data_IF_792133223123
#
_entry.id   IF_792133223123
#
_cell.length_a   1.000
_cell.length_b   1.000
_cell.length_c   1.000
_cell.angle_alpha   90.00
_cell.angle_beta   90.00
_cell.angle_gamma   90.00
#
_symmetry.space_group_name_H-M   'P 1'
#
loop_
_entity.id
_entity.type
_entity.pdbx_description
1 polymer ?
#
# COMPACT_ATOMS: atom_id res chain seq x y z
N UNK A 1 -21.15 -8.43 -9.70
CA UNK A 1 -19.65 -8.79 -9.46
C UNK A 1 -19.93 -8.56 -8.30
N UNK A 2 -19.48 -9.11 -7.22
CA UNK A 2 -18.90 -8.58 -5.93
C UNK A 2 -17.45 -7.85 -6.27
N UNK A 3 -17.16 -7.17 -4.83
CA UNK A 3 -16.43 -6.03 -5.18
C UNK A 3 -14.91 -7.26 -4.26
N UNK A 4 -13.90 -7.01 -5.57
CA UNK A 4 -12.28 -7.81 -4.99
C UNK A 4 -11.96 -6.89 -3.73
N UNK A 5 -11.39 -8.27 -2.87
CA UNK A 5 -10.63 -7.59 -2.22
C UNK A 5 -9.05 -7.85 -1.99
N UNK A 6 -8.02 -7.12 -1.71
CA UNK A 6 -7.03 -7.39 -1.57
C UNK A 6 -6.32 -6.70 -0.61
N UNK A 7 -4.68 -6.98 -0.23
CA UNK A 7 -4.25 -6.67 0.77
C UNK A 7 -2.85 -5.79 0.57
N UNK A 8 -2.46 -4.99 1.26
CA UNK A 8 -1.17 -4.53 1.28
C UNK A 8 -0.74 -4.74 2.67
N UNK A 9 0.51 -4.81 2.27
CA UNK A 9 1.74 -5.76 3.31
C UNK A 9 2.83 -4.88 3.22
N UNK A 10 2.97 -4.34 5.08
CA UNK A 10 3.51 -2.98 5.74
C UNK A 10 4.92 -3.88 6.49
N UNK A 11 4.47 -5.60 6.81
CA UNK A 11 5.33 -5.98 7.96
C UNK A 11 6.08 -5.35 8.79
N UNK A 12 4.64 -4.98 9.40
CA UNK A 12 5.14 -3.85 10.95
C UNK A 12 5.89 -4.87 11.60
N UNK A 13 7.35 -4.29 12.33
CA UNK A 13 8.62 -4.60 13.23
C UNK A 13 7.67 -4.40 14.78
N UNK A 14 7.40 -4.84 15.63
CA UNK A 14 6.86 -4.87 17.41
C UNK A 14 8.06 -4.76 17.99
N UNK A 15 8.05 -3.78 18.81
CA UNK A 15 9.76 -3.16 19.94
C UNK A 15 10.13 -4.28 20.09
N UNK A 16 11.77 -4.68 20.07
CA UNK A 16 12.04 -5.83 20.49
C UNK A 16 12.12 -6.79 19.67
N UNK A 17 11.46 -7.10 18.73
CA UNK A 17 11.19 -7.79 17.96
C UNK A 17 12.32 -7.96 16.64
N UNK A 18 12.62 -9.14 15.80
CA UNK A 18 13.50 -9.13 14.86
C UNK A 18 12.34 -9.13 13.39
N UNK A 19 13.28 -8.45 12.67
CA UNK A 19 12.77 -8.07 11.11
C UNK A 19 12.70 -9.39 10.33
N UNK A 20 13.88 -10.24 10.84
CA UNK A 20 13.32 -11.57 10.06
C UNK A 20 12.12 -12.08 10.32
N UNK A 21 11.46 -12.34 11.52
CA UNK A 21 10.34 -12.77 11.85
C UNK A 21 9.36 -12.52 11.03
N UNK A 22 9.61 -11.04 11.29
CA UNK A 22 8.29 -10.38 10.35
C UNK A 22 8.46 -10.80 8.53
N UNK A 23 9.41 -10.71 8.10
CA UNK A 23 9.73 -10.84 6.60
C UNK A 23 9.34 -12.28 6.61
N UNK A 24 9.70 -13.04 7.35
CA UNK A 24 9.38 -14.92 7.34
C UNK A 24 7.47 -14.86 7.41
N UNK A 25 6.47 -14.17 8.05
CA UNK A 25 5.60 -14.18 8.27
C UNK A 25 4.43 -13.52 7.03
N UNK A 26 5.75 -12.58 6.25
CA UNK A 26 4.66 -12.12 4.73
C UNK A 26 4.63 -13.64 4.01
N UNK A 27 5.58 -14.59 4.05
CA UNK A 27 5.06 -15.50 2.78
C UNK A 27 3.89 -16.43 3.39
N UNK A 28 3.70 -16.49 4.69
CA UNK A 28 3.04 -17.29 5.18
C UNK A 28 1.05 -16.28 5.23
N UNK A 29 1.64 -15.19 5.30
CA UNK A 29 0.34 -13.75 5.18
C UNK A 29 0.23 -14.51 3.76
N UNK A 30 0.48 -14.66 2.91
CA UNK A 30 0.01 -13.99 1.06
C UNK A 30 -0.25 -15.23 0.61
N UNK A 31 -0.05 -16.65 1.32
CA UNK A 31 -0.17 -18.16 0.82
C UNK A 31 -1.77 -17.94 2.06
N UNK A 32 -2.02 -18.09 3.30
CA UNK A 32 -3.51 -17.66 3.32
C UNK A 32 -4.30 -16.76 2.25
N UNK A 33 -3.47 -15.35 2.41
CA UNK A 33 -4.62 -14.51 1.42
C UNK A 33 -4.94 -15.05 -0.05
N UNK A 34 -4.11 -15.75 -0.82
CA UNK A 34 -4.81 -16.85 -1.81
C UNK A 34 -5.23 -17.85 -1.56
N UNK A 35 -5.44 -18.78 -0.14
CA UNK A 35 -6.49 -19.37 0.09
C UNK A 35 -7.92 -18.79 0.18
N UNK A 36 -7.83 -17.81 1.17
CA UNK A 36 -8.94 -16.82 0.88
C UNK A 36 -9.30 -16.51 0.00
N UNK A 37 -9.02 -16.32 -1.19
CA UNK A 37 -9.59 -15.79 -2.64
C UNK A 37 -9.13 -14.45 -2.68
N UNK A 38 -8.33 -13.97 -1.97
CA UNK A 38 -8.32 -12.53 -2.19
C UNK A 38 -7.21 -12.11 -3.58
N UNK A 39 -7.18 -10.92 -4.22
CA UNK A 39 -7.35 -10.92 -5.64
C UNK A 39 -5.71 -10.34 -5.76
N UNK A 40 -5.20 -9.30 -5.09
CA UNK A 40 -3.35 -9.42 -4.91
C UNK A 40 -3.29 -9.20 -3.31
N UNK A 41 -1.30 -9.15 -3.34
CA UNK A 41 -1.07 -8.72 -2.52
C UNK A 41 0.27 -7.86 -3.41
N UNK A 42 0.53 -6.32 -2.41
CA UNK A 42 0.88 -5.21 -2.29
C UNK A 42 2.02 -5.37 -1.64
N UNK A 43 3.82 -5.04 -1.03
CA UNK A 43 4.18 -4.74 -1.08
C UNK A 43 4.66 -3.24 -0.36
N UNK A 44 4.62 -2.28 0.34
CA UNK A 44 5.09 -1.01 0.10
C UNK A 44 6.53 -1.07 0.82
N UNK A 45 6.77 0.46 0.08
CA UNK A 45 8.28 0.92 0.59
C UNK A 45 8.66 2.01 1.10
N UNK A 46 9.18 1.51 2.39
CA UNK A 46 9.64 2.39 3.82
C UNK A 46 11.11 2.18 3.68
N UNK A 47 11.70 3.29 4.12
CA UNK A 47 13.07 3.50 4.73
C UNK A 47 13.25 4.23 6.12
N UNK A 48 14.34 3.55 6.91
CA UNK A 48 14.54 4.36 7.98
C UNK A 48 13.76 4.04 9.00
N UNK A 49 12.77 3.53 9.23
CA UNK A 49 11.78 3.26 10.24
C UNK A 49 12.37 2.10 10.73
N UNK A 50 11.97 2.00 12.28
CA UNK A 50 12.28 0.71 12.87
C UNK A 50 11.20 0.29 12.85
N UNK A 51 9.67 0.83 12.86
CA UNK A 51 8.61 -0.15 13.12
C UNK A 51 8.20 -0.84 11.43
N UNK A 52 8.55 -1.33 10.67
CA UNK A 52 8.42 -1.49 9.69
C UNK A 52 9.68 -1.91 8.39
N UNK A 53 9.96 -3.40 7.86
CA UNK A 53 10.28 -3.93 7.64
C UNK A 53 10.62 -3.81 5.95
N UNK A 54 9.92 -3.64 5.16
CA UNK A 54 9.39 -3.52 3.48
C UNK A 54 10.14 -1.90 3.14
N UNK A 55 11.55 -2.25 2.14
CA UNK A 55 12.20 -1.51 1.94
C UNK A 55 12.54 -1.59 0.63
N UNK A 56 12.09 -2.67 -0.06
CA UNK A 56 12.31 -3.39 -0.96
C UNK A 56 11.60 -3.84 -1.98
N UNK A 57 10.63 -3.82 -2.41
CA UNK A 57 9.41 -4.23 -3.13
C UNK A 57 9.71 -5.46 -3.66
N UNK A 58 10.66 -4.69 -4.75
CA UNK A 58 10.70 -6.13 -5.93
C UNK A 58 11.29 -7.04 -5.62
N UNK A 59 12.44 -7.17 -4.59
CA UNK A 59 12.93 -8.35 -3.93
C UNK A 59 11.88 -9.14 -2.93
N UNK A 60 10.73 -8.22 -2.40
CA UNK A 60 9.77 -9.10 -1.76
C UNK A 60 8.86 -9.74 -2.51
N UNK A 61 8.27 -8.98 -3.36
CA UNK A 61 7.50 -9.54 -4.97
C UNK A 61 8.23 -10.75 -5.49
N UNK A 62 8.98 -10.87 -5.76
CA UNK A 62 9.68 -12.28 -6.05
C UNK A 62 9.66 -13.26 -4.89
N UNK A 63 9.87 -12.79 -3.56
CA UNK A 63 9.73 -14.31 -2.52
C UNK A 63 8.38 -14.25 -2.55
N UNK A 64 7.33 -13.49 -3.00
CA UNK A 64 5.78 -13.59 -2.02
C UNK A 64 5.52 -14.57 -3.67
N UNK A 65 5.51 -13.96 -4.87
CA UNK A 65 5.46 -14.97 -5.88
C UNK A 65 5.88 -16.13 -5.92
N UNK A 66 7.05 -16.39 -5.81
CA UNK A 66 7.69 -17.46 -5.82
C UNK A 66 6.93 -18.83 -4.68
N UNK A 67 6.58 -18.31 -3.72
CA UNK A 67 5.55 -19.16 -2.62
C UNK A 67 4.09 -19.36 -2.89
N UNK A 68 4.04 -18.61 -4.13
CA UNK A 68 2.32 -18.89 -4.39
C UNK A 68 1.96 -18.97 -5.55
N UNK A 69 0.72 -18.94 -6.20
CA UNK A 69 0.64 -19.96 -7.19
C UNK A 69 -0.33 -19.29 -8.35
N UNK A 70 -1.01 -17.91 -7.67
CA UNK A 70 -2.10 -17.51 -8.24
C UNK A 70 -2.74 -16.08 -7.78
N UNK A 71 -2.66 -15.71 -6.73
CA UNK A 71 -2.78 -14.58 -6.28
C UNK A 71 -1.75 -13.39 -7.00
N UNK A 72 -2.21 -12.46 -7.37
CA UNK A 72 -0.89 -11.01 -8.22
C UNK A 72 -0.79 -10.46 -7.17
N UNK A 73 0.93 -9.98 -7.18
CA UNK A 73 1.72 -9.68 -6.64
C UNK A 73 2.23 -8.58 -6.99
N UNK A 74 2.47 -7.37 -6.24
CA UNK A 74 3.01 -6.44 -6.93
C UNK A 74 3.79 -5.23 -5.97
N UNK A 75 3.99 -3.93 -6.25
CA UNK A 75 3.89 -3.31 -5.03
C UNK A 75 3.34 -2.19 -5.00
N UNK A 76 3.48 -1.70 -3.55
CA UNK A 76 2.09 -0.69 -3.39
C UNK A 76 2.67 0.48 -2.58
N UNK A 77 3.61 1.66 -3.19
CA UNK A 77 4.19 1.04 -4.39
C UNK A 77 6.03 1.50 -4.52
N UNK A 78 6.66 1.07 -5.29
CA UNK A 78 8.24 1.97 -5.63
C UNK A 78 7.75 3.08 -4.97
N UNK A 79 9.15 3.39 -5.00
CA UNK A 79 9.14 5.18 -4.53
C UNK A 79 10.13 5.68 -5.65
N UNK A 80 8.98 5.68 -7.32
CA UNK A 80 10.01 6.18 -8.54
C UNK A 80 11.35 6.91 -8.33
N UNK A 81 10.86 8.49 -7.30
CA UNK A 81 12.25 9.06 -7.18
C UNK A 81 13.44 8.67 -6.17
N UNK A 82 13.62 7.28 -6.05
CA UNK A 82 14.22 6.56 -4.95
C UNK A 82 15.22 5.78 -5.89
N UNK A 83 14.89 5.40 -7.62
CA UNK A 83 14.80 4.77 -8.12
C UNK A 83 15.29 5.36 -10.11
N UNK A 84 16.34 4.68 -10.74
CA UNK A 84 16.32 5.07 -11.94
C UNK A 84 14.93 4.37 -12.43
N UNK A 85 14.04 4.56 -13.59
CA UNK A 85 12.90 4.46 -14.49
C UNK A 85 13.12 3.11 -14.98
N UNK A 86 14.38 2.74 -15.53
CA UNK A 86 14.62 2.02 -16.26
C UNK A 86 15.23 0.67 -15.51
N UNK A 87 15.70 1.03 -14.57
CA UNK A 87 15.67 -0.31 -13.33
C UNK A 87 14.40 -0.46 -12.83
N UNK A 88 13.79 0.50 -12.62
CA UNK A 88 12.02 -0.34 -11.96
C UNK A 88 11.58 -1.19 -13.17
N UNK A 89 11.60 -0.54 -14.40
CA UNK A 89 11.03 -1.09 -15.90
C UNK A 89 11.74 -2.30 -15.69
N UNK A 90 13.02 -2.98 -15.75
CA UNK A 90 13.69 -4.55 -15.78
C UNK A 90 13.47 -5.14 -14.61
N UNK A 91 13.49 -4.43 -13.28
CA UNK A 91 13.04 -5.40 -12.04
C UNK A 91 11.56 -6.21 -12.22
N UNK A 92 10.80 -5.17 -12.80
CA UNK A 92 9.46 -5.71 -12.95
C UNK A 92 9.25 -6.42 -13.72
N UNK A 93 10.05 -6.22 -15.49
CA UNK A 93 10.19 -6.60 -16.16
C UNK A 93 10.82 -8.70 -15.95
N UNK A 94 11.34 -8.55 -15.34
CA UNK A 94 11.98 -9.45 -14.60
C UNK A 94 11.20 -10.79 -14.03
N UNK A 95 10.53 -10.08 -12.91
CA UNK A 95 9.39 -10.39 -12.00
C UNK A 95 8.13 -11.10 -13.28
N UNK A 96 7.86 -10.25 -14.45
CA UNK A 96 6.85 -10.80 -14.93
C UNK A 96 7.13 -11.68 -16.07
N UNK A 97 8.46 -12.08 -16.14
CA UNK A 97 8.94 -13.27 -17.16
C UNK A 97 8.69 -14.21 -16.07
N UNK A 98 9.49 -14.22 -14.29
CA UNK A 98 9.25 -15.25 -13.80
C UNK A 98 7.85 -15.73 -12.96
N UNK A 99 6.41 -15.27 -13.56
CA UNK A 99 5.24 -14.94 -13.14
C UNK A 99 4.63 -14.42 -14.00
N UNK A 100 4.37 -14.97 -14.87
CA UNK A 100 3.28 -14.27 -16.33
C UNK A 100 2.03 -14.05 -15.77
N UNK A 101 1.85 -13.21 -15.82
CA UNK A 101 0.00 -12.30 -15.81
C UNK A 101 -0.27 -12.45 -14.43
N UNK A 102 1.00 -12.26 -13.41
CA UNK A 102 0.82 -12.35 -11.66
C UNK A 102 1.13 -10.99 -11.32
N UNK A 103 1.90 -9.91 -12.02
CA UNK A 103 2.87 -8.66 -11.53
C UNK A 103 2.09 -7.62 -11.79
N UNK A 104 1.67 -6.52 -10.72
CA UNK A 104 1.53 -5.82 -11.04
C UNK A 104 2.95 -4.42 -10.15
N UNK A 105 2.62 -3.14 -10.87
CA UNK A 105 3.64 -2.45 -10.85
C UNK A 105 3.15 -1.25 -9.66
N UNK A 106 2.82 -0.85 -8.69
CA UNK A 106 1.91 0.38 -8.01
C UNK A 106 3.28 1.53 -7.72
N UNK A 107 3.34 2.48 -8.24
CA UNK A 107 3.85 2.87 -8.54
C UNK A 107 3.76 4.56 -7.53
N UNK A 108 4.70 5.18 -6.48
CA UNK A 108 4.60 6.05 -5.27
C UNK A 108 5.19 7.65 -5.43
N UNK A 109 4.94 8.61 -5.17
CA UNK A 109 5.99 10.02 -5.38
C UNK A 109 6.58 9.94 -4.04
N UNK A 110 5.99 9.34 -2.68
CA UNK A 110 6.67 10.03 -1.45
C UNK A 110 7.82 9.10 -1.23
N UNK A 111 9.10 9.42 -0.80
CA UNK A 111 10.18 9.04 -0.23
C UNK A 111 9.98 7.47 0.07
N UNK A 112 9.07 7.42 0.95
CA UNK A 112 9.08 6.58 1.77
C UNK A 112 9.83 6.85 3.09
N UNK A 113 9.94 7.58 3.55
CA UNK A 113 10.61 8.11 4.74
C UNK A 113 10.69 9.72 4.88
N UNK A 114 10.49 10.51 6.29
CA UNK A 114 10.67 11.79 6.77
C UNK A 114 11.94 11.92 7.30
N UNK A 115 12.95 11.28 6.97
CA UNK A 115 14.27 11.42 7.24
C UNK A 115 14.93 12.23 5.78
N UNK A 116 15.86 13.24 5.88
CA UNK A 116 16.41 14.39 4.76
C UNK A 116 17.92 13.49 4.41
N UNK A 117 18.19 12.68 5.47
CA UNK A 117 19.62 12.29 5.03
C UNK A 117 19.25 10.66 4.47
N UNK A 118 18.36 10.26 5.00
CA UNK A 118 18.09 9.16 4.24
C UNK A 118 17.34 9.02 2.47
N UNK A 119 16.69 10.47 2.28
CA UNK A 119 16.10 11.01 1.23
C UNK A 119 17.62 11.18 0.16
N UNK A 120 18.31 11.91 0.52
CA UNK A 120 19.69 12.16 0.05
C UNK A 120 20.57 10.95 -0.17
N UNK A 121 20.52 10.12 0.69
CA UNK A 121 20.88 8.73 0.30
C UNK A 121 20.71 8.26 -0.76
N UNK A 122 19.13 8.19 -0.22
CA UNK A 122 18.40 7.05 -2.00
C UNK A 122 18.74 7.65 -2.98
N UNK A 123 18.93 9.45 -3.23
CA UNK A 123 18.95 10.14 -4.45
C UNK A 123 20.18 10.44 -4.63
N UNK A 124 21.54 9.95 -4.05
CA UNK A 124 22.51 10.31 -4.58
C UNK A 124 22.94 12.02 -4.33
N UNK A 125 22.66 12.29 -3.17
CA UNK A 125 22.83 13.37 -2.54
C UNK A 125 22.00 14.43 -3.11
N UNK A 126 21.00 14.14 -4.01
CA UNK A 126 20.06 15.04 -4.48
C UNK A 126 18.90 15.56 -3.45
N UNK A 127 18.04 16.64 -3.51
CA UNK A 127 17.29 17.17 -3.11
C UNK A 127 16.08 16.22 -3.04
N UNK A 128 15.02 16.30 -1.88
CA UNK A 128 13.77 16.16 -2.48
C UNK A 128 12.82 16.20 -3.65
N UNK A 129 12.63 15.53 -4.71
CA UNK A 129 12.15 15.21 -6.14
C UNK A 129 10.77 16.42 -5.75
N UNK A 130 10.82 17.29 -6.45
CA UNK A 130 9.82 17.59 -7.23
C UNK A 130 8.74 16.66 -8.10
N UNK A 131 7.35 17.93 -8.10
CA UNK A 131 6.07 17.43 -9.09
C UNK A 131 6.52 16.68 -10.04
N UNK A 132 7.65 17.66 -10.55
CA UNK A 132 8.00 17.79 -12.47
C UNK A 132 8.84 16.73 -12.57
N UNK A 133 9.99 16.45 -11.75
CA UNK A 133 10.54 15.38 -11.76
C UNK A 133 10.03 14.01 -11.37
N UNK A 134 8.99 13.69 -10.81
CA UNK A 134 8.53 12.65 -10.39
C UNK A 134 7.50 12.73 -11.82
N UNK A 135 7.23 13.37 -12.11
CA UNK A 135 5.95 13.40 -13.65
C UNK A 135 6.91 12.87 -14.85
N UNK A 136 8.34 13.69 -14.83
CA UNK A 136 9.14 12.99 -15.53
C UNK A 136 9.63 11.12 -15.81
N UNK A 137 10.01 11.07 -14.00
CA UNK A 137 10.32 9.75 -13.83
C UNK A 137 9.44 8.74 -14.16
N UNK A 138 7.78 9.25 -14.16
CA UNK A 138 7.07 8.43 -14.41
C UNK A 138 6.27 8.18 -16.07
N UNK A 139 6.83 9.20 -16.76
CA UNK A 139 6.52 8.83 -17.93
C UNK A 139 7.54 8.31 -18.64
N UNK A 140 8.84 8.74 -18.37
CA UNK A 140 9.82 7.27 -18.62
C UNK A 140 10.03 6.03 -18.59
N UNK A 141 9.64 5.52 -17.13
CA UNK A 141 9.45 4.63 -16.83
C UNK A 141 8.26 3.65 -17.81
N UNK A 142 6.62 4.65 -17.61
CA UNK A 142 6.04 4.08 -19.02
C UNK A 142 6.13 3.66 -20.41
N UNK A 143 7.24 5.21 -21.08
CA UNK A 143 7.87 4.43 -22.02
C UNK A 143 8.83 3.49 -22.28
N UNK A 144 9.48 3.16 -21.02
CA UNK A 144 10.25 2.09 -21.17
C UNK A 144 9.43 0.78 -21.09
N UNK A 145 8.24 0.61 -20.27
CA UNK A 145 7.08 -0.49 -20.35
C UNK A 145 7.07 -0.55 -21.78
N UNK A 146 6.30 0.57 -22.39
CA UNK A 146 5.88 0.44 -23.70
C UNK A 146 7.14 0.12 -25.06
N UNK A 147 8.10 -0.46 -24.45
CA UNK A 147 9.31 0.14 -25.51
C UNK A 147 9.57 0.94 -26.53
N UNK A 148 9.04 2.36 -26.33
CA UNK A 148 9.15 3.58 -26.82
C UNK A 148 10.81 4.34 -26.49
N UNK A 149 11.67 4.01 -25.66
CA UNK A 149 12.76 4.73 -25.41
C UNK A 149 13.61 4.12 -26.49
N UNK A 150 13.87 3.33 -27.06
CA UNK A 150 14.81 2.93 -27.96
C UNK A 150 16.15 1.69 -27.33
N UNK A 151 15.60 2.02 -25.85
CA UNK A 151 16.28 0.91 -24.74
C UNK A 151 15.42 0.04 -24.68
N UNK A 152 16.34 -1.60 -24.91
CA UNK A 152 16.09 -2.42 -24.33
C UNK A 152 15.44 -2.97 -22.97
N UNK A 153 14.55 -2.90 -22.84
CA UNK A 153 14.19 -3.29 -21.43
C UNK A 153 14.56 -4.70 -20.89
N UNK A 154 15.38 -5.60 -20.04
CA UNK A 154 15.76 -6.91 -19.88
C UNK A 154 14.92 -7.23 -19.27
N UNK A 155 14.67 -8.34 -19.31
CA UNK A 155 14.89 -9.47 -20.01
C UNK A 155 14.50 -9.79 -21.41
N UNK A 156 13.76 -8.87 -22.24
CA UNK A 156 13.37 -9.17 -23.41
C UNK A 156 11.79 -9.07 -23.55
N UNK A 157 11.38 -9.50 -23.98
CA UNK A 157 9.76 -10.13 -24.90
C UNK A 157 9.43 -10.68 -23.38
N UNK A 158 8.58 -10.15 -22.65
CA UNK A 158 7.62 -10.67 -21.22
C UNK A 158 6.48 -9.97 -21.45
N UNK A 159 5.67 -10.63 -20.81
CA UNK A 159 4.16 -9.63 -19.98
C UNK A 159 4.45 -8.56 -19.64
N UNK A 160 4.13 -7.80 -19.83
CA UNK A 160 4.14 -6.16 -19.47
C UNK A 160 3.59 -6.22 -17.57
N UNK A 161 4.05 -5.81 -16.42
CA UNK A 161 3.44 -5.69 -15.82
C UNK A 161 2.57 -4.70 -15.54
N UNK A 162 1.34 -4.53 -14.99
CA UNK A 162 0.31 -3.64 -15.25
C UNK A 162 0.63 -2.42 -13.96
N UNK A 163 0.76 -1.55 -14.93
CA UNK A 163 1.08 0.39 -13.61
C UNK A 163 0.02 0.85 -13.08
N UNK A 164 0.32 1.27 -12.05
CA UNK A 164 -1.01 1.91 -11.36
C UNK A 164 0.08 2.63 -10.44
N UNK A 165 -0.86 4.16 -10.12
CA UNK A 165 -0.47 4.79 -9.29
C UNK A 165 -0.91 5.18 -8.14
N UNK A 166 -0.31 4.92 -7.37
CA UNK A 166 -0.82 5.36 -5.64
C UNK A 166 -1.13 6.85 -5.39
N UNK A 167 -2.58 7.23 -5.43
CA UNK A 167 -2.88 8.60 -4.88
C UNK A 167 -2.99 8.77 -3.37
N UNK A 168 -2.92 9.97 -2.83
CA UNK A 168 -3.55 10.53 -1.93
C UNK A 168 -3.21 12.21 -2.03
N UNK A 169 -3.48 13.07 -3.14
CA UNK A 169 -3.90 13.75 -3.61
C UNK A 169 -4.68 13.88 -4.74
N UNK A 170 -5.14 15.24 -4.78
CA UNK A 170 -5.95 15.26 -6.62
C UNK A 170 -5.05 15.75 -7.09
N UNK A 171 -3.65 16.09 -6.74
CA UNK A 171 -2.43 16.20 -8.16
C UNK A 171 -2.32 15.04 -8.70
N UNK A 172 -1.98 14.42 -7.99
CA UNK A 172 -1.27 12.45 -8.19
C UNK A 172 -2.44 11.94 -8.65
N UNK A 173 -3.27 11.70 -8.92
CA UNK A 173 -4.87 11.59 -9.52
C UNK A 173 -5.18 12.16 -10.82
N UNK A 174 -4.75 13.52 -11.01
CA UNK A 174 -4.87 14.08 -12.35
C UNK A 174 -3.42 13.33 -13.30
N UNK A 175 -2.58 13.16 -12.74
CA UNK A 175 -1.44 12.35 -13.46
C UNK A 175 -1.88 11.81 -13.57
N UNK A 176 -2.03 10.62 -12.98
CA UNK A 176 -2.75 9.30 -13.12
C UNK A 176 -3.87 9.04 -14.33
N UNK A 177 -4.99 10.10 -13.89
CA UNK A 177 -6.12 10.32 -15.35
C UNK A 177 -5.58 10.91 -16.39
N UNK A 178 -4.48 11.92 -16.39
CA UNK A 178 -3.55 12.07 -17.61
C UNK A 178 -3.03 10.91 -18.58
N UNK A 179 -2.30 10.27 -18.05
CA UNK A 179 -1.53 9.03 -18.11
C UNK A 179 -2.45 7.83 -18.69
N UNK A 180 -3.65 7.67 -18.65
CA UNK A 180 -4.67 7.08 -18.56
C UNK A 180 -4.35 5.88 -17.43
N UNK A 181 -4.13 5.70 -16.53
CA UNK A 181 -3.73 4.91 -15.35
C UNK A 181 -4.64 4.29 -14.69
N UNK A 182 -4.94 2.97 -13.73
CA UNK A 182 -5.70 2.73 -12.56
C UNK A 182 -4.79 3.18 -11.65
N UNK A 183 -5.67 3.55 -10.60
CA UNK A 183 -5.39 4.44 -9.30
C UNK A 183 -5.76 3.38 -7.85
N UNK A 184 -4.57 3.61 -6.83
CA UNK A 184 -4.07 2.66 -5.99
C UNK A 184 -5.03 4.32 -4.78
N UNK A 185 -5.85 4.59 -3.84
CA UNK A 185 -6.00 5.95 -3.26
C UNK A 185 -5.65 5.54 -1.84
N UNK A 186 -4.77 5.98 -1.31
CA UNK A 186 -4.29 6.01 -0.04
C UNK A 186 -5.69 6.56 1.26
N UNK A 187 -6.51 6.07 1.18
CA UNK A 187 -7.43 6.08 2.18
C UNK A 187 -6.80 5.72 3.74
N UNK A 188 -6.33 5.08 4.02
CA UNK A 188 -5.64 4.62 5.11
C UNK A 188 -4.70 5.40 5.54
N UNK A 189 -4.31 6.84 5.07
CA UNK A 189 -3.33 7.76 5.10
C UNK A 189 -3.88 8.97 5.36
N UNK A 190 -4.60 9.31 4.24
CA UNK A 190 -5.62 10.53 4.19
C UNK A 190 -6.83 10.26 3.54
N UNK A 191 -7.73 10.08 4.58
CA UNK A 191 -8.92 9.86 4.10
C UNK A 191 -10.38 11.32 3.81
N UNK A 192 -9.69 12.04 4.45
CA UNK A 192 -10.11 13.39 3.94
C UNK A 192 -10.26 13.78 2.88
N UNK A 193 -9.29 13.19 2.16
CA UNK A 193 -8.77 14.12 0.59
C UNK A 193 -9.34 12.79 -0.15
N UNK A 194 -10.15 11.59 -0.05
CA UNK A 194 -10.39 10.71 -1.06
C UNK A 194 -11.41 10.92 -1.99
N UNK A 195 -12.65 11.86 -1.36
CA UNK A 195 -13.28 12.44 -2.61
C UNK A 195 -13.02 13.40 -3.46
N UNK A 196 -12.28 14.47 -3.17
CA UNK A 196 -11.34 15.40 -4.13
C UNK A 196 -10.45 14.29 -5.10
N UNK A 197 -9.49 13.63 -4.96
CA UNK A 197 -8.67 12.83 -5.76
C UNK A 197 -9.61 11.62 -6.29
N UNK A 198 -10.72 11.34 -6.11
CA UNK A 198 -11.88 10.60 -7.29
C UNK A 198 -12.13 11.54 -7.79
N UNK A 199 -13.04 12.25 -7.62
CA UNK A 199 -13.42 13.45 -8.22
C UNK A 199 -12.29 13.78 -9.75
N UNK A 200 -11.09 14.39 -8.96
CA UNK A 200 -10.07 14.52 -10.03
C UNK A 200 -9.54 13.31 -10.64
N UNK A 201 -9.67 12.60 -10.51
CA UNK A 201 -9.45 11.15 -11.41
C UNK A 201 -10.44 11.04 -12.02
N UNK A 202 -11.32 10.75 -11.87
CA UNK A 202 -12.85 10.59 -12.60
C UNK A 202 -13.30 11.65 -14.17
N UNK A 203 -13.24 13.06 -13.41
CA UNK A 203 -13.24 13.85 -14.28
C UNK A 203 -12.20 14.17 -15.41
N UNK A 204 -11.12 13.48 -14.88
CA UNK A 204 -9.60 13.72 -16.42
C UNK A 204 -9.48 12.73 -17.11
N UNK A 205 -10.23 11.32 -16.60
CA UNK A 205 -9.32 10.14 -17.07
C UNK A 205 -9.46 10.42 -18.56
N UNK A 206 -8.49 9.91 -19.17
CA UNK A 206 -8.16 9.65 -20.46
C UNK A 206 -7.94 8.66 -20.89
N UNK A 207 -8.42 7.39 -22.02
CA UNK A 207 -8.15 5.92 -21.71
C UNK A 207 -6.35 6.05 -22.78
N UNK A 208 -5.96 5.44 -22.31
CA UNK A 208 -4.73 4.45 -22.52
C UNK A 208 -4.82 3.33 -23.42
N UNK A 209 -3.44 2.79 -23.48
CA UNK A 209 -3.18 1.50 -23.78
C UNK A 209 -2.67 0.82 -22.54
N UNK A 210 -3.11 0.88 -21.65
CA UNK A 210 -2.64 0.71 -20.23
C UNK A 210 -4.14 0.52 -19.41
N UNK A 211 -5.05 1.30 -20.13
CA UNK A 211 -6.76 0.98 -19.57
C UNK A 211 -7.77 1.74 -20.54
N UNK A 212 -8.64 1.54 -20.95
CA UNK A 212 -9.65 2.23 -21.31
C UNK A 212 -10.79 3.19 -20.40
N UNK A 213 -11.16 2.22 -19.64
CA UNK A 213 -11.77 2.83 -18.42
C UNK A 213 -11.08 3.41 -17.45
N UNK A 214 -11.81 4.22 -15.98
CA UNK A 214 -11.16 4.26 -14.78
C UNK A 214 -10.99 2.98 -14.32
N UNK A 215 -10.33 2.93 -13.38
CA UNK A 215 -10.55 1.66 -11.99
C UNK A 215 -9.83 2.78 -11.09
N UNK A 216 -10.47 1.70 -9.66
CA UNK A 216 -10.05 2.82 -8.86
C UNK A 216 -10.17 1.25 -7.47
N UNK A 217 -8.70 1.45 -7.08
CA UNK A 217 -8.40 0.62 -5.64
C UNK A 217 -8.52 1.86 -4.51
N UNK A 218 -9.29 0.96 -3.75
CA UNK A 218 -9.64 2.00 -2.33
C UNK A 218 -9.06 1.33 -1.34
N UNK A 219 -7.48 1.90 -0.45
CA UNK A 219 -7.08 1.29 0.49
C UNK A 219 -7.02 1.87 1.88
N UNK A 220 -7.64 0.42 2.46
CA UNK A 220 -8.29 1.07 3.75
C UNK A 220 -7.70 0.34 4.86
N UNK A 221 -7.18 0.88 6.16
CA UNK A 221 -6.90 0.08 7.27
C UNK A 221 -7.93 -1.02 7.93
N UNK A 222 -7.95 -1.89 8.03
CA UNK A 222 -8.88 -2.69 8.29
C UNK A 222 -8.03 -3.23 9.41
N UNK A 223 -8.87 -3.82 10.71
CA UNK A 223 -8.79 -4.29 11.38
C UNK A 223 -9.54 -5.31 12.18
N UNK A 224 -10.12 -6.36 11.85
CA UNK A 224 -11.08 -7.54 12.37
C UNK A 224 -10.79 -8.27 13.50
N UNK A 225 -11.48 -8.44 13.99
CA UNK A 225 -11.38 -9.27 15.42
C UNK A 225 -12.77 -10.23 15.52
N UNK A 226 -12.58 -11.28 16.64
CA UNK A 226 -14.03 -12.05 16.56
C UNK A 226 -14.77 -11.11 17.73
N UNK A 227 -14.42 -9.70 18.13
CA UNK A 227 -14.84 -8.80 18.71
C UNK A 227 -14.47 -7.51 19.00
N UNK A 228 -15.51 -5.97 18.95
CA UNK A 228 -15.10 -4.58 18.57
C UNK A 228 -14.35 -4.44 19.59
N UNK A 229 -14.17 -5.10 21.13
CA UNK A 229 -13.39 -5.22 21.84
C UNK A 229 -11.82 -5.77 21.38
N UNK A 230 -11.60 -6.57 21.04
CA UNK A 230 -10.30 -7.03 20.43
C UNK A 230 -9.89 -6.61 19.56
N UNK A 231 -11.18 -6.30 18.57
CA UNK A 231 -10.19 -5.33 17.09
C UNK A 231 -9.76 -3.92 17.71
N UNK A 232 -10.71 -3.24 19.03
CA UNK A 232 -9.72 -1.90 19.27
C UNK A 232 -8.60 -2.32 19.94
N UNK A 233 -8.20 -3.06 20.88
CA UNK A 233 -6.92 -3.71 21.63
C UNK A 233 -5.94 -3.72 20.03
N UNK A 234 -6.45 -4.20 19.57
CA UNK A 234 -5.16 -4.93 18.59
C UNK A 234 -4.89 -3.59 17.46
N UNK A 235 -5.51 -2.68 17.39
CA UNK A 235 -5.35 -1.12 16.83
C UNK A 235 -4.46 -0.56 17.78
N UNK A 236 -4.40 -0.44 18.62
CA UNK A 236 -3.83 0.35 20.02
C UNK A 236 -2.43 0.53 19.57
N UNK A 237 -1.41 -0.23 18.59
CA UNK A 237 0.07 0.65 18.51
C UNK A 237 -0.03 1.13 17.17
N UNK A 238 -1.31 1.00 16.29
CA UNK A 238 -1.57 1.61 15.27
C UNK A 238 -1.88 3.27 15.72
N UNK A 239 -2.72 3.13 16.69
CA UNK A 239 -3.28 4.49 17.22
C UNK A 239 -1.94 5.62 18.04
N UNK A 240 -0.98 4.64 18.59
CA UNK A 240 0.24 4.95 19.29
C UNK A 240 0.86 5.90 17.86
N UNK A 241 1.23 5.27 16.81
CA UNK A 241 2.26 5.61 15.64
C UNK A 241 1.50 6.64 15.48
N UNK A 242 0.06 6.93 15.06
CA UNK A 242 -0.71 8.09 14.46
C UNK A 242 -0.60 9.01 15.28
N UNK A 243 -0.61 8.96 16.35
CA UNK A 243 -0.68 10.09 17.49
C UNK A 243 1.02 10.83 17.49
N UNK A 244 1.86 10.41 16.89
CA UNK A 244 3.07 10.92 16.48
C UNK A 244 3.03 11.18 15.19
N UNK A 245 2.70 10.71 14.26
CA UNK A 245 2.76 11.30 12.85
C UNK A 245 1.48 12.12 12.86
N UNK A 246 0.72 12.27 13.03
CA UNK A 246 -0.16 13.63 13.38
C UNK A 246 0.54 15.05 14.29
N UNK A 247 1.64 14.93 15.03
CA UNK A 247 2.38 16.21 15.22
C UNK A 247 3.72 15.99 14.32
N UNK A 248 3.64 15.33 13.37
CA UNK A 248 4.80 15.46 12.50
C UNK A 248 6.28 14.93 13.14
N UNK A 249 5.87 13.99 14.08
CA UNK A 249 6.92 13.06 14.81
C UNK A 249 6.75 11.74 14.26
N UNK A 250 7.56 11.02 14.83
CA UNK A 250 7.59 9.28 14.75
C UNK A 250 8.62 8.42 13.49
N UNK A 251 8.75 9.48 13.01
CA UNK A 251 10.31 8.58 12.14
C UNK A 251 11.07 7.49 12.54
N UNK A 252 11.71 7.27 13.81
CA UNK A 252 12.48 6.73 14.22
C UNK A 252 11.45 6.06 15.95
N UNK A 253 9.90 6.03 15.25
CA UNK A 253 9.35 4.94 16.55
C UNK A 253 9.51 3.73 15.96
N UNK A 254 9.93 2.78 17.43
CA UNK A 254 9.33 1.41 16.89
C UNK A 254 7.65 1.07 17.31
N UNK A 255 7.33 0.31 16.65
CA UNK A 255 5.60 0.13 16.75
C UNK A 255 5.75 -0.92 18.07
N UNK A 256 4.66 -0.12 18.99
CA UNK A 256 4.66 -0.37 20.34
C UNK A 256 3.89 -1.63 20.28
N UNK A 257 4.16 -2.49 21.43
CA UNK A 257 3.77 -3.55 21.80
C UNK A 257 2.02 -3.34 22.31
N UNK A 258 1.11 -4.60 21.83
CA UNK A 258 -0.03 -4.20 22.77
C UNK A 258 -0.27 -3.93 24.13
N UNK A 259 0.96 -3.90 25.04
CA UNK A 259 0.71 -4.03 26.36
C UNK A 259 1.19 -2.36 26.80
N UNK A 260 1.90 -2.16 25.45
CA UNK A 260 2.62 -0.31 25.58
C UNK A 260 1.50 0.21 25.09
N UNK A 261 0.79 0.00 24.16
CA UNK A 261 0.13 0.60 23.50
C UNK A 261 -1.45 1.46 24.13
N UNK A 262 -1.66 0.01 25.11
CA UNK A 262 -2.86 -0.25 26.49
C UNK A 262 -2.69 0.50 27.38
N UNK A 263 -1.61 0.96 27.61
CA UNK A 263 -0.79 1.66 28.56
C UNK A 263 -0.38 3.65 28.21
N UNK A 264 -0.68 3.35 26.70
CA UNK A 264 -0.36 5.00 26.66
C UNK A 264 -1.45 6.15 27.26
N UNK A 265 -0.90 7.26 27.28
CA UNK A 265 -1.91 8.13 27.57
C UNK A 265 -2.39 8.72 26.44
N UNK A 266 -3.11 9.27 25.95
CA UNK A 266 -3.33 10.07 24.85
C UNK A 266 -3.43 11.62 25.39
N UNK A 267 -2.77 12.73 24.71
CA UNK A 267 -3.47 13.99 25.19
C UNK A 267 -4.99 14.12 24.04
N UNK A 268 -6.03 14.95 24.59
CA UNK A 268 -7.00 14.95 24.74
C UNK A 268 -7.26 15.39 22.55
N UNK A 269 -6.25 16.37 22.96
CA UNK A 269 -6.78 16.68 21.11
C UNK A 269 -5.94 15.44 19.98
N UNK A 270 -5.15 14.64 20.57
CA UNK A 270 -4.62 13.67 19.81
C UNK A 270 -5.28 12.57 19.84
N UNK A 271 -6.50 12.17 20.82
CA UNK A 271 -7.44 11.35 21.09
C UNK A 271 -8.34 11.46 20.16
N UNK A 272 -8.92 12.75 20.26
CA UNK A 272 -10.02 13.40 19.35
C UNK A 272 -9.55 13.31 17.88
N UNK A 273 -8.72 13.23 17.07
CA UNK A 273 -8.03 13.10 16.21
C UNK A 273 -7.84 11.46 15.70
N UNK A 274 -7.24 11.20 16.73
CA UNK A 274 -7.14 9.54 16.26
C UNK A 274 -8.65 8.87 16.00
N UNK A 275 -9.61 9.67 17.07
CA UNK A 275 -10.95 9.12 16.88
C UNK A 275 -11.61 9.28 15.38
N UNK A 276 -11.81 10.13 15.01
CA UNK A 276 -12.06 10.59 14.01
C UNK A 276 -11.59 9.78 12.74
N UNK A 277 -10.23 9.48 12.78
CA UNK A 277 -9.48 9.03 11.82
C UNK A 277 -10.28 7.70 12.14
N UNK A 278 -10.11 7.02 12.81
CA UNK A 278 -10.67 5.68 13.18
C UNK A 278 -12.07 5.31 12.50
N UNK A 279 -12.82 6.13 12.88
CA UNK A 279 -14.24 6.47 12.60
C UNK A 279 -14.51 6.20 11.10
N UNK A 280 -13.74 6.65 10.45
CA UNK A 280 -13.68 6.62 8.80
C UNK A 280 -13.02 4.87 8.40
N UNK A 281 -12.34 4.29 9.37
CA UNK A 281 -11.13 3.41 8.73
C UNK A 281 -12.49 1.98 9.17
N UNK A 282 -12.36 0.58 8.48
CA UNK A 282 -12.83 -0.68 8.90
C UNK A 282 -12.31 -1.56 10.15
N UNK A 283 -12.38 -0.74 11.52
CA UNK A 283 -12.14 -1.33 12.66
C UNK A 283 -13.49 -2.09 13.55
N UNK A 284 -13.29 -3.41 13.92
CA UNK A 284 -14.56 -3.94 15.11
C UNK A 284 -14.55 -5.48 14.67
N UNK A 285 -15.73 -6.00 15.07
CA UNK A 285 -15.96 -7.24 14.97
C UNK A 285 -16.41 -7.49 13.23
N UNK A 286 -16.88 -8.28 13.18
CA UNK A 286 -16.91 -9.17 11.29
C UNK A 286 -18.17 -8.17 10.67
N UNK A 287 -18.98 -7.53 11.38
CA UNK A 287 -20.59 -7.39 11.60
C UNK A 287 -20.04 -5.64 10.85
N UNK A 288 -19.49 -5.02 12.04
CA UNK A 288 -18.68 -4.01 12.02
C UNK A 288 -17.75 -3.63 10.75
N UNK A 289 -17.22 -3.95 10.56
CA UNK A 289 -15.48 -3.78 10.07
C UNK A 289 -16.03 -4.35 8.27
N UNK A 290 -16.76 -5.20 8.14
CA UNK A 290 -17.51 -5.76 6.57
C UNK A 290 -18.51 -4.40 6.43
N UNK A 291 -19.89 -4.02 7.04
CA UNK A 291 -20.55 -2.95 7.19
C UNK A 291 -19.65 -1.68 6.76
N UNK A 292 -18.63 -1.45 6.99
CA UNK A 292 -17.82 -0.35 6.97
C UNK A 292 -16.94 -0.16 5.24
N UNK A 293 -16.51 -1.28 5.44
CA UNK A 293 -15.91 -1.86 4.01
C UNK A 293 -17.17 -1.64 3.12
N UNK A 294 -18.42 -2.04 3.15
CA UNK A 294 -19.45 -2.13 1.94
C UNK A 294 -19.72 -0.56 1.71
N UNK A 295 -19.93 0.18 3.09
CA UNK A 295 -20.40 1.49 2.80
C UNK A 295 -19.26 2.53 2.17
N UNK A 296 -17.85 2.16 2.66
CA UNK A 296 -16.93 3.13 1.87
C UNK A 296 -17.28 2.48 0.22
N UNK A 297 -17.07 1.52 0.25
CA UNK A 297 -16.76 0.89 -1.42
C UNK A 297 -18.47 1.30 -2.38
N UNK A 298 -19.13 1.78 -1.58
CA UNK A 298 -20.78 1.98 -2.20
C UNK A 298 -20.44 3.84 -2.34
N UNK A 299 -20.15 4.55 -1.22
CA UNK A 299 -19.55 5.86 -1.08
C UNK A 299 -18.81 6.08 -2.34
N UNK A 300 -17.97 5.40 -2.52
CA UNK A 300 -16.20 5.82 -2.87
C UNK A 300 -16.81 5.29 -4.45
N UNK A 301 -17.48 4.38 -5.06
CA UNK A 301 -18.03 3.32 -6.66
C UNK A 301 -16.34 2.79 -6.36
N UNK A 302 -15.98 2.45 -5.81
CA UNK A 302 -14.13 1.48 -5.60
C UNK A 302 -14.55 0.40 -6.04
N UNK A 303 -13.54 -0.06 -7.43
CA UNK A 303 -13.59 -1.22 -8.06
C UNK A 303 -13.01 -2.29 -7.17
N UNK A 304 -12.02 -1.64 -6.00
CA UNK A 304 -11.65 -3.20 -5.51
C UNK A 304 -11.15 -2.00 -3.90
N UNK A 305 -11.37 -3.48 -2.94
CA UNK A 305 -10.75 -2.95 -1.73
C UNK A 305 -9.40 -3.23 -1.21
N UNK A 306 -8.33 -2.92 -1.33
CA UNK A 306 -6.55 -3.14 -0.33
C UNK A 306 -7.15 -2.82 1.16
N UNK A 307 -6.59 -3.95 1.72
CA UNK A 307 -7.02 -3.82 3.35
C UNK A 307 -5.67 -3.61 3.50
N UNK A 308 -5.15 -2.97 4.77
CA UNK A 308 -4.12 -2.87 5.48
C UNK A 308 -4.15 -2.82 6.79
N UNK A 309 -3.49 -4.54 7.30
CA UNK A 309 -3.85 -4.70 8.59
C UNK A 309 -2.26 -4.63 8.88
N UNK A 310 -2.13 -3.26 10.07
CA UNK A 310 -0.77 -3.48 10.45
C UNK A 310 -1.06 -3.72 12.15
N UNK A 311 -0.91 -5.22 11.99
CA UNK A 311 -0.84 -6.07 13.31
C UNK A 311 0.23 -7.03 12.90
N UNK A 312 1.22 -7.06 13.97
CA UNK A 312 2.10 -7.92 13.99
C UNK A 312 2.03 -9.24 14.06
N UNK A 313 1.54 -9.74 15.62
CA UNK A 313 0.63 -11.13 15.25
C UNK A 313 0.09 -11.51 14.13
N UNK A 314 1.06 -12.73 13.65
CA UNK A 314 0.57 -13.42 12.26
C UNK A 314 -0.74 -14.11 12.42
N UNK A 315 -0.95 -14.65 13.82
CA UNK A 315 -1.87 -15.38 13.87
C UNK A 315 -3.60 -14.39 13.79
N UNK A 316 -3.57 -13.17 14.66
CA UNK A 316 -4.36 -12.39 14.76
C UNK A 316 -4.47 -10.94 13.50
N UNK A 317 -3.29 -11.12 12.42
CA UNK A 317 -3.35 -10.35 11.40
C UNK A 317 -3.82 -11.62 10.45
N UNK A 318 -3.83 -12.55 10.03
CA UNK A 318 -4.25 -13.46 9.40
C UNK A 318 -5.46 -13.95 9.63
N UNK A 319 -6.44 -14.29 11.11
CA UNK A 319 -7.76 -14.03 11.30
C UNK A 319 -8.17 -12.92 10.96
N UNK A 320 -8.10 -11.75 11.15
CA UNK A 320 -8.67 -10.35 10.53
C UNK A 320 -9.20 -10.21 8.90
N UNK A 321 -8.16 -11.19 7.99
CA UNK A 321 -8.35 -11.34 6.25
C UNK A 321 -8.98 -12.50 6.68
N UNK A 322 -9.19 -13.33 7.24
CA UNK A 322 -9.87 -14.30 7.41
C UNK A 322 -11.79 -14.29 7.68
N UNK A 323 -11.74 -13.37 9.24
CA UNK A 323 -12.97 -13.02 9.11
C UNK A 323 -13.79 -11.49 8.39
N UNK A 324 -13.19 -11.21 7.59
CA UNK A 324 -13.34 -10.23 6.32
C UNK A 324 -13.87 -11.21 5.16
N UNK A 325 -12.71 -11.98 4.96
CA UNK A 325 -13.27 -12.54 3.57
C UNK A 325 -15.03 -13.85 3.97
N UNK A 326 -15.05 -14.11 5.09
CA UNK A 326 -15.96 -15.14 5.60
C UNK A 326 -17.11 -14.20 5.44
N UNK A 327 -16.98 -12.45 5.52
CA UNK A 327 -18.53 -11.73 5.65
C UNK A 327 -19.01 -10.63 4.61
N UNK A 328 -17.88 -11.11 3.92
CA UNK A 328 -18.02 -10.45 2.75
C UNK A 328 -18.32 -10.62 1.34
#
# INVERSE_FOLDING_TARGET
>A
MGILLSALELAVVEEGRAATEVLASTAAVAGKLEELGYHRVWIAEHHGSPAIATSSPPVLAAHLAAVTSAIRIGSGGVMAPNHAPLAIAEQFATLSALHPGRIDLGVGRGPGTFDEKIIRALRRGADPATDDEYRADVAELLRHLAGETGIRVLPGEVPTPEPWLLCSSAAGAGLAAELGLPIAVAHHIRPQNTAEVLQAYRENFKPSQWREKPYVILCVETICADTDAEAAYLAGPCAVIKSYLLKGEGGDLAFPTLRQAAAHEFAPESAELIAQFTAVQAHGGPEKAVSSLKNLAEATGADELMLTTPVYDLGARARSYELVAEAF
#
